data_IF_649923077269
#
_entry.id   IF_649923077269
#
_cell.length_a   1.000
_cell.length_b   1.000
_cell.length_c   1.000
_cell.angle_alpha   90.00
_cell.angle_beta   90.00
_cell.angle_gamma   90.00
#
_symmetry.space_group_name_H-M   'P 1'
#
loop_
_entity.id
_entity.type
_entity.pdbx_description
1 polymer ?
#
# COMPACT_ATOMS: atom_id res chain seq x y z
N UNK A 1 -32.14 15.10 59.64
CA UNK A 1 -32.50 14.38 58.49
C UNK A 1 -32.11 14.99 57.01
N UNK A 2 -31.92 15.77 56.97
CA UNK A 2 -30.84 16.27 55.77
C UNK A 2 -30.21 16.23 55.23
N UNK A 3 -28.74 16.07 55.79
CA UNK A 3 -27.59 15.49 55.95
C UNK A 3 -26.99 14.15 55.24
N UNK A 4 -27.92 13.65 55.91
CA UNK A 4 -27.44 11.81 55.47
C UNK A 4 -28.31 11.28 54.27
N UNK A 5 -29.32 12.54 53.87
CA UNK A 5 -29.87 11.80 52.53
C UNK A 5 -28.94 12.34 51.66
N UNK A 6 -27.86 13.77 51.69
CA UNK A 6 -27.27 14.16 50.95
C UNK A 6 -26.00 13.00 50.53
N UNK A 7 -25.68 12.95 51.53
CA UNK A 7 -24.38 11.64 51.64
C UNK A 7 -24.43 10.54 51.26
N UNK A 8 -25.73 9.90 51.30
CA UNK A 8 -26.31 8.58 50.62
C UNK A 8 -26.44 9.00 48.87
N UNK A 9 -27.32 10.00 48.53
CA UNK A 9 -26.93 10.40 46.76
C UNK A 9 -25.82 10.39 46.54
N UNK A 10 -24.94 11.00 46.87
CA UNK A 10 -23.53 11.20 46.80
C UNK A 10 -22.67 9.57 46.80
N UNK A 11 -22.99 8.84 47.38
CA UNK A 11 -22.19 7.51 47.40
C UNK A 11 -22.79 6.61 46.23
N UNK A 12 -24.20 6.70 46.31
CA UNK A 12 -24.73 6.49 44.99
C UNK A 12 -24.71 6.50 43.96
N UNK A 13 -24.25 8.40 43.76
CA UNK A 13 -23.88 8.60 42.32
C UNK A 13 -21.99 8.34 41.99
N UNK A 14 -21.51 8.29 42.94
CA UNK A 14 -19.73 7.76 42.74
C UNK A 14 -19.90 6.16 42.59
N UNK A 15 -20.87 5.35 43.32
CA UNK A 15 -20.85 4.17 42.62
C UNK A 15 -21.37 3.71 41.66
N UNK A 16 -22.14 4.70 41.15
CA UNK A 16 -22.39 4.40 39.67
C UNK A 16 -21.42 5.29 38.39
N UNK A 17 -20.54 5.97 38.69
CA UNK A 17 -19.59 6.21 37.85
C UNK A 17 -18.50 5.26 37.97
N UNK A 18 -18.35 4.60 39.12
CA UNK A 18 -17.00 3.81 39.54
C UNK A 18 -17.59 1.92 38.27
N UNK A 19 -18.74 2.39 38.47
CA UNK A 19 -19.20 1.07 37.75
C UNK A 19 -19.26 0.54 35.96
N UNK A 20 -19.40 3.21 35.23
CA UNK A 20 -19.15 2.66 33.96
C UNK A 20 -17.70 2.87 33.36
N UNK A 21 -16.51 2.62 34.23
CA UNK A 21 -15.34 2.52 33.99
C UNK A 21 -14.42 1.15 34.01
N UNK A 22 -15.43 0.25 34.36
CA UNK A 22 -14.79 -0.88 34.24
C UNK A 22 -15.81 -1.43 32.63
N UNK A 23 -16.16 -1.19 32.70
CA UNK A 23 -17.41 -1.11 31.43
C UNK A 23 -16.63 -1.21 29.96
N UNK A 24 -15.65 -0.08 30.05
CA UNK A 24 -14.93 0.01 28.99
C UNK A 24 -13.80 -0.81 29.18
N UNK A 25 -13.38 -1.22 29.60
CA UNK A 25 -11.66 -2.52 29.32
C UNK A 25 -12.15 -3.68 28.83
N UNK A 26 -13.72 -3.94 28.24
CA UNK A 26 -14.10 -5.16 27.43
C UNK A 26 -14.41 -4.86 26.15
N UNK A 27 -14.10 -3.25 25.90
CA UNK A 27 -13.61 -2.96 24.22
C UNK A 27 -12.97 -2.50 23.73
N UNK A 28 -11.29 -2.72 24.36
CA UNK A 28 -10.21 -2.20 23.99
C UNK A 28 -9.68 -3.82 23.44
N UNK A 29 -10.27 -5.42 23.74
CA UNK A 29 -9.92 -6.40 23.43
C UNK A 29 -10.78 -6.70 22.10
N UNK A 30 -10.39 -6.64 21.26
CA UNK A 30 -10.90 -7.16 19.61
C UNK A 30 -10.89 -8.58 20.00
N UNK A 31 -12.01 -9.51 20.51
CA UNK A 31 -12.37 -10.64 20.47
C UNK A 31 -12.09 -11.14 19.08
N UNK A 32 -11.40 -12.03 18.48
CA UNK A 32 -11.40 -12.57 17.29
C UNK A 32 -12.52 -13.06 16.95
N UNK A 33 -12.83 -13.30 15.55
CA UNK A 33 -14.42 -13.64 15.23
C UNK A 33 -14.37 -15.21 15.42
N UNK A 34 -12.95 -15.75 15.37
CA UNK A 34 -12.90 -17.73 15.31
C UNK A 34 -13.69 -18.20 16.83
N UNK A 35 -14.39 -18.53 16.42
CA UNK A 35 -15.15 -19.41 17.57
C UNK A 35 -14.41 -20.24 18.30
N UNK A 36 -13.06 -20.08 18.35
CA UNK A 36 -12.01 -21.20 18.74
C UNK A 36 -11.74 -22.70 18.26
N UNK A 37 -12.71 -22.32 16.55
CA UNK A 37 -12.17 -23.63 16.02
C UNK A 37 -10.98 -23.82 15.13
N UNK A 38 -10.49 -22.34 14.78
CA UNK A 38 -9.40 -21.99 13.83
C UNK A 38 -8.11 -21.60 14.75
N UNK A 39 -6.89 -23.09 14.35
CA UNK A 39 -5.32 -22.32 14.52
C UNK A 39 -5.20 -21.21 13.67
N UNK A 40 -4.88 -19.92 14.36
CA UNK A 40 -4.88 -19.25 13.27
C UNK A 40 -2.84 -19.00 13.16
N UNK A 41 -2.25 -19.95 14.31
CA UNK A 41 -0.77 -19.72 13.92
C UNK A 41 -0.55 -21.22 13.41
N UNK A 42 -1.35 -22.40 12.60
CA UNK A 42 -1.10 -23.11 11.57
C UNK A 42 -0.23 -22.52 10.33
N UNK A 43 0.61 -23.17 10.07
CA UNK A 43 1.49 -23.24 8.62
C UNK A 43 0.76 -22.94 7.86
N UNK A 44 -0.62 -24.07 7.63
CA UNK A 44 -1.74 -24.32 6.79
C UNK A 44 -2.68 -24.15 6.86
N UNK A 45 -3.90 -23.73 6.69
CA UNK A 45 -5.10 -23.20 7.36
C UNK A 45 -6.24 -24.03 6.06
N UNK A 46 -7.40 -24.02 6.85
CA UNK A 46 -8.02 -24.97 5.44
C UNK A 46 -8.93 -24.11 4.37
N UNK A 47 -9.14 -24.92 3.48
CA UNK A 47 -9.60 -24.26 2.08
C UNK A 47 -10.77 -23.27 2.25
N UNK A 48 -11.82 -23.51 3.14
CA UNK A 48 -13.11 -22.73 3.96
C UNK A 48 -12.48 -21.27 4.08
N UNK A 49 -10.84 -21.53 5.14
CA UNK A 49 -10.33 -20.63 5.56
C UNK A 49 -9.65 -19.51 4.49
N UNK A 50 -9.67 -20.24 3.29
CA UNK A 50 -8.25 -19.06 2.48
C UNK A 50 -9.67 -19.00 1.17
N UNK A 51 -10.59 -19.74 1.07
CA UNK A 51 -11.99 -18.87 0.00
C UNK A 51 -12.38 -17.81 0.80
N UNK A 52 -13.15 -17.42 2.68
CA UNK A 52 -13.17 -16.29 2.72
C UNK A 52 -12.35 -15.48 3.00
N UNK A 53 -10.91 -15.76 2.90
CA UNK A 53 -9.69 -14.90 3.03
C UNK A 53 -10.04 -13.72 1.72
N UNK A 54 -9.99 -14.90 0.59
CA UNK A 54 -10.13 -13.86 -0.79
C UNK A 54 -11.02 -13.40 -0.99
N UNK A 55 -12.43 -13.76 -0.21
CA UNK A 55 -13.80 -13.04 -0.12
C UNK A 55 -13.62 -11.66 0.39
N UNK A 56 -12.57 -11.67 1.52
CA UNK A 56 -12.50 -10.74 2.62
C UNK A 56 -11.65 -9.34 1.98
N UNK A 57 -10.72 -10.04 0.74
CA UNK A 57 -9.61 -9.03 0.48
C UNK A 57 -10.53 -8.19 -0.60
N UNK A 58 -11.67 -8.72 -1.11
CA UNK A 58 -11.90 -8.37 -2.20
C UNK A 58 -13.54 -7.38 -1.74
N UNK A 59 -13.33 -7.41 -0.51
CA UNK A 59 -14.65 -5.95 0.41
C UNK A 59 -14.28 -4.78 -0.84
N UNK A 60 -15.52 -4.37 -1.01
CA UNK A 60 -15.21 -2.98 -1.64
C UNK A 60 -14.93 -1.68 -0.72
N UNK A 61 -13.92 -1.22 -1.28
CA UNK A 61 -13.09 -0.54 -0.07
C UNK A 61 -12.03 -0.14 1.09
N UNK A 62 -12.08 -1.97 1.20
CA UNK A 62 -10.91 -2.54 2.03
C UNK A 62 -9.62 -1.61 2.24
N UNK A 63 -8.96 -0.72 3.04
CA UNK A 63 -7.80 -0.31 3.40
C UNK A 63 -6.51 -1.43 2.96
N UNK A 64 -5.87 -0.85 2.20
CA UNK A 64 -4.87 -1.74 2.10
C UNK A 64 -3.54 -1.88 3.12
N UNK A 65 -3.04 -3.56 3.22
CA UNK A 65 -1.79 -3.39 3.67
C UNK A 65 -0.55 -3.80 3.15
N UNK A 66 0.11 -2.78 2.98
CA UNK A 66 1.49 -3.19 1.98
C UNK A 66 2.73 -3.22 2.20
N UNK A 67 3.25 -4.03 2.06
CA UNK A 67 5.03 -3.99 2.10
C UNK A 67 5.85 -3.85 0.71
N UNK A 68 7.12 -3.22 1.05
CA UNK A 68 8.21 -3.59 0.24
C UNK A 68 9.17 -4.42 0.65
N UNK A 69 8.88 -5.75 -0.38
CA UNK A 69 9.70 -7.06 0.09
C UNK A 69 11.11 -7.19 -0.39
N UNK A 70 11.96 -7.01 -0.15
CA UNK A 70 13.23 -7.16 -0.61
C UNK A 70 14.21 -7.96 -0.48
N UNK A 71 14.22 -8.84 0.49
CA UNK A 71 15.10 -10.68 0.78
C UNK A 71 14.96 -11.41 0.35
N UNK A 72 13.75 -11.13 -1.12
CA UNK A 72 13.02 -12.93 -1.18
C UNK A 72 13.66 -13.72 -2.39
N UNK A 73 13.43 -15.15 -1.70
CA UNK A 73 14.41 -15.89 -2.03
C UNK A 73 12.97 -17.06 -2.27
N UNK A 74 12.26 -16.76 -1.57
CA UNK A 74 10.68 -18.17 -1.39
C UNK A 74 11.37 -19.91 -1.78
N UNK A 75 12.08 -20.26 -0.58
CA UNK A 75 12.94 -21.23 -0.98
C UNK A 75 11.98 -22.01 -0.09
N UNK A 76 11.71 -21.55 1.36
CA UNK A 76 10.74 -22.17 2.72
C UNK A 76 9.46 -21.50 2.11
N UNK A 77 8.53 -22.12 3.04
CA UNK A 77 7.21 -21.69 2.96
C UNK A 77 6.75 -20.50 4.16
N UNK A 78 7.86 -20.01 5.07
CA UNK A 78 7.75 -19.26 5.85
C UNK A 78 8.99 -18.69 6.29
N UNK A 79 9.31 -17.54 7.30
CA UNK A 79 10.62 -16.44 7.20
C UNK A 79 10.18 -15.34 6.58
N UNK A 80 11.40 -14.15 6.88
CA UNK A 80 11.31 -12.75 6.61
C UNK A 80 11.38 -13.11 5.09
N UNK A 81 12.21 -14.13 4.36
CA UNK A 81 12.32 -14.07 2.65
C UNK A 81 11.09 -14.98 2.16
N UNK A 82 10.13 -15.10 2.40
CA UNK A 82 9.06 -16.08 1.85
C UNK A 82 7.53 -14.83 1.97
N UNK A 83 7.43 -14.96 0.51
CA UNK A 83 6.00 -14.37 0.57
C UNK A 83 4.68 -14.75 1.36
N UNK A 84 4.77 -16.40 1.25
CA UNK A 84 3.92 -17.05 2.27
C UNK A 84 3.92 -17.00 3.89
N UNK A 85 5.20 -16.52 4.42
CA UNK A 85 5.51 -16.52 6.00
C UNK A 85 5.00 -14.73 6.01
N UNK A 86 4.33 -14.36 5.11
CA UNK A 86 3.57 -13.12 5.38
C UNK A 86 2.74 -13.10 6.39
N UNK A 87 1.57 -12.21 6.88
CA UNK A 87 0.66 -12.39 7.37
C UNK A 87 -0.52 -12.05 6.83
N UNK A 88 -1.56 -13.14 6.96
CA UNK A 88 -2.41 -13.77 6.07
C UNK A 88 -3.37 -12.65 5.20
N UNK A 89 -3.24 -11.15 6.32
CA UNK A 89 -3.99 -10.48 6.33
C UNK A 89 -3.19 -8.98 4.81
N UNK A 90 -2.15 -9.29 4.84
CA UNK A 90 -1.35 -8.74 3.63
C UNK A 90 -2.12 -8.52 2.26
N UNK A 91 -2.42 -7.42 1.63
CA UNK A 91 -3.30 -7.52 0.26
C UNK A 91 -2.35 -6.74 -0.57
N UNK A 92 -1.07 -6.50 -0.51
CA UNK A 92 -0.08 -6.27 -1.62
C UNK A 92 1.36 -6.20 -0.99
N UNK A 93 2.02 -6.86 -1.45
CA UNK A 93 3.18 -7.12 -1.57
C UNK A 93 4.33 -6.69 -2.85
N UNK A 94 5.11 -5.59 -2.60
CA UNK A 94 5.84 -5.23 -4.11
C UNK A 94 7.06 -5.80 -3.89
N UNK A 95 7.65 -6.22 -4.74
CA UNK A 95 9.17 -6.43 -5.02
C UNK A 95 9.98 -5.45 -4.95
N UNK A 96 10.58 -5.34 -4.24
CA UNK A 96 11.75 -4.37 -4.34
C UNK A 96 13.07 -5.17 -4.21
N UNK A 97 14.17 -4.37 -4.01
CA UNK A 97 15.62 -4.79 -3.77
C UNK A 97 16.31 -5.28 -5.02
N UNK A 98 17.77 -5.79 -4.85
CA UNK A 98 18.67 -5.64 -5.56
C UNK A 98 18.85 -6.96 -6.68
N UNK A 99 17.61 -8.28 -6.21
CA UNK A 99 17.70 -9.32 -7.00
C UNK A 99 16.76 -9.04 -8.41
N UNK A 100 17.03 -10.22 -9.33
CA UNK A 100 16.45 -10.15 -10.54
C UNK A 100 15.18 -9.60 -10.58
N UNK A 101 14.56 -8.71 -11.16
CA UNK A 101 12.81 -8.17 -11.04
C UNK A 101 11.99 -9.19 -11.76
N UNK A 102 12.67 -9.61 -13.12
CA UNK A 102 11.24 -10.24 -14.34
C UNK A 102 12.34 -12.06 -14.27
N UNK A 103 13.58 -12.29 -14.14
CA UNK A 103 13.84 -13.54 -14.71
C UNK A 103 13.93 -14.33 -12.72
N UNK A 104 12.62 -14.58 -12.46
CA UNK A 104 12.11 -15.29 -11.52
C UNK A 104 12.72 -16.86 -11.44
N UNK A 105 13.22 -17.00 -9.96
CA UNK A 105 13.71 -18.94 -9.90
C UNK A 105 12.36 -19.36 -9.27
N UNK A 106 12.55 -20.65 -9.89
CA UNK A 106 11.36 -21.38 -9.79
C UNK A 106 10.59 -21.50 -8.36
N UNK A 107 11.61 -20.96 -7.37
CA UNK A 107 11.07 -21.11 -5.47
C UNK A 107 10.28 -19.99 -5.52
N UNK A 108 10.93 -19.08 -6.28
CA UNK A 108 10.08 -17.25 -6.16
C UNK A 108 9.01 -17.49 -6.70
N UNK A 109 8.78 -17.79 -7.82
CA UNK A 109 7.41 -18.26 -8.83
C UNK A 109 6.61 -19.20 -7.86
N UNK A 110 6.92 -20.16 -7.82
CA UNK A 110 5.90 -21.12 -6.73
C UNK A 110 6.02 -20.35 -5.57
N UNK A 111 6.07 -19.73 -5.02
CA UNK A 111 5.92 -18.95 -3.86
C UNK A 111 4.77 -18.20 -3.63
N UNK A 112 4.93 -16.94 -4.73
CA UNK A 112 4.35 -15.85 -5.44
C UNK A 112 2.77 -16.68 -6.34
N UNK A 113 3.22 -17.59 -7.19
CA UNK A 113 1.62 -18.23 -7.95
C UNK A 113 0.82 -18.90 -6.33
N UNK A 114 1.48 -19.37 -5.22
CA UNK A 114 0.85 -19.72 -3.95
C UNK A 114 -0.66 -18.50 -3.08
N UNK A 115 0.87 -17.21 -3.04
CA UNK A 115 0.11 -16.51 -2.49
C UNK A 115 -0.51 -15.53 -2.83
N UNK A 116 -0.76 -15.41 -4.24
CA UNK A 116 -1.64 -14.93 -5.45
C UNK A 116 -2.97 -15.90 -5.57
N UNK A 117 -3.15 -17.42 -5.75
CA UNK A 117 -4.31 -17.91 -5.66
C UNK A 117 -4.90 -18.62 -4.50
N UNK A 118 -3.83 -19.10 -3.57
CA UNK A 118 -4.42 -19.27 -1.65
C UNK A 118 -4.89 -18.13 -1.16
N UNK A 119 -3.73 -17.19 -1.32
CA UNK A 119 -4.30 -16.53 0.10
C UNK A 119 -4.79 -14.95 -0.62
N UNK A 120 -4.99 -14.40 -1.88
CA UNK A 120 -5.23 -14.01 -2.45
C UNK A 120 -4.50 -12.37 -2.57
N UNK A 121 -2.80 -12.81 -1.65
CA UNK A 121 -2.47 -11.49 -1.97
C UNK A 121 -1.63 -11.11 -3.51
N UNK A 122 -1.83 -9.37 -3.78
CA UNK A 122 -1.51 -9.45 -4.78
C UNK A 122 0.10 -8.59 -4.78
N UNK A 123 0.65 -9.58 -5.52
CA UNK A 123 2.13 -9.38 -5.93
C UNK A 123 2.25 -8.44 -6.75
N UNK A 124 3.20 -7.08 -6.67
CA UNK A 124 3.61 -6.09 -7.73
C UNK A 124 5.28 -6.08 -7.99
N UNK A 125 6.00 -5.17 -9.01
CA UNK A 125 7.28 -4.91 -9.23
C UNK A 125 7.01 -3.58 -9.00
N UNK A 126 8.23 -3.59 -8.27
CA UNK A 126 8.70 -1.85 -8.02
C UNK A 126 9.93 -1.97 -8.75
N UNK A 127 9.85 -0.88 -9.77
CA UNK A 127 11.14 -0.33 -10.28
C UNK A 127 11.17 0.84 -10.33
N UNK A 128 12.55 1.78 -10.25
CA UNK A 128 12.89 3.49 -9.90
C UNK A 128 12.39 3.70 -11.18
N UNK A 129 12.65 3.32 -12.80
CA UNK A 129 12.13 3.62 -13.72
C UNK A 129 12.91 4.99 -14.16
N UNK A 130 13.54 5.53 -13.74
CA UNK A 130 14.00 6.68 -13.48
C UNK A 130 14.41 7.48 -15.15
N UNK A 131 14.96 6.55 -15.80
CA UNK A 131 15.20 6.79 -17.36
C UNK A 131 14.25 5.65 -18.30
N UNK A 132 13.93 6.12 -19.28
CA UNK A 132 13.66 5.63 -20.51
C UNK A 132 14.47 4.03 -20.98
N UNK A 133 14.17 2.87 -20.61
CA UNK A 133 14.36 1.67 -20.93
C UNK A 133 15.42 0.90 -19.45
N UNK A 134 15.18 1.49 -18.61
CA UNK A 134 15.88 0.97 -17.46
C UNK A 134 15.23 0.10 -16.56
N UNK A 135 15.48 -1.53 -16.60
CA UNK A 135 15.96 -2.36 -16.31
C UNK A 135 15.00 -3.42 -17.42
N UNK A 136 14.89 -2.80 -18.84
CA UNK A 136 14.48 -3.57 -19.96
C UNK A 136 15.85 -3.89 -20.97
N UNK A 137 15.63 -4.62 -21.53
CA UNK A 137 16.80 -5.11 -22.70
C UNK A 137 16.59 -3.52 -23.41
N UNK A 138 18.30 -3.92 -23.49
CA UNK A 138 18.73 -2.64 -24.22
C UNK A 138 17.99 -2.23 -25.77
N UNK A 139 17.70 -0.85 -26.25
CA UNK A 139 17.29 -0.88 -27.25
C UNK A 139 17.56 1.24 -27.87
N UNK A 140 17.55 1.00 -29.14
CA UNK A 140 18.51 1.67 -29.80
C UNK A 140 17.36 3.06 -29.82
N UNK A 141 16.23 2.93 -29.45
CA UNK A 141 14.92 3.83 -29.44
C UNK A 141 14.87 4.85 -27.81
N UNK A 142 15.54 4.42 -27.26
CA UNK A 142 15.07 4.65 -26.02
C UNK A 142 16.37 5.66 -25.34
N UNK A 143 17.34 5.62 -26.59
CA UNK A 143 18.81 7.07 -26.38
C UNK A 143 18.22 7.97 -27.17
N UNK A 144 16.86 9.06 -26.12
CA UNK A 144 16.58 9.91 -26.63
C UNK A 144 17.21 10.99 -25.73
N UNK A 145 17.58 10.87 -24.85
CA UNK A 145 18.28 11.84 -23.92
C UNK A 145 17.61 12.78 -23.43
N UNK A 146 17.60 13.82 -23.04
CA UNK A 146 16.59 14.91 -22.48
C UNK A 146 15.53 15.96 -23.24
N UNK A 147 15.03 14.90 -24.34
CA UNK A 147 14.52 15.62 -25.28
C UNK A 147 12.64 15.78 -25.01
N UNK A 148 11.97 16.91 -25.16
CA UNK A 148 11.07 17.20 -25.32
C UNK A 148 10.17 17.31 -26.29
N UNK A 149 10.96 17.22 -27.56
CA UNK A 149 9.69 16.97 -28.74
C UNK A 149 8.67 15.64 -28.67
N UNK A 150 7.76 15.61 -28.31
CA UNK A 150 6.42 14.41 -28.14
C UNK A 150 6.51 13.36 -29.54
N UNK A 151 7.09 13.99 -30.79
CA UNK A 151 7.71 13.28 -32.27
C UNK A 151 8.19 12.51 -31.46
N UNK A 152 9.54 12.52 -31.17
CA UNK A 152 10.65 11.50 -30.46
C UNK A 152 10.15 10.97 -29.14
N UNK A 153 9.83 11.36 -28.56
CA UNK A 153 9.74 10.95 -26.91
C UNK A 153 8.84 9.70 -26.98
N UNK A 154 7.64 10.24 -27.69
CA UNK A 154 6.00 9.62 -27.39
C UNK A 154 6.52 7.69 -28.03
N UNK A 155 7.02 7.72 -29.34
CA UNK A 155 7.34 6.52 -29.33
C UNK A 155 8.27 5.51 -28.81
N UNK A 156 9.10 6.36 -28.00
CA UNK A 156 10.22 5.94 -26.95
C UNK A 156 9.39 5.36 -25.67
N UNK A 157 8.92 5.99 -25.21
CA UNK A 157 8.02 5.66 -24.02
C UNK A 157 7.07 5.03 -23.89
N UNK A 158 6.21 4.67 -25.30
CA UNK A 158 5.05 3.84 -25.59
C UNK A 158 5.83 2.58 -25.88
N UNK A 159 6.94 2.34 -25.98
CA UNK A 159 7.40 0.86 -26.49
C UNK A 159 8.23 0.54 -24.94
N UNK A 160 8.96 1.84 -24.35
CA UNK A 160 8.99 1.27 -22.28
C UNK A 160 8.02 0.69 -21.83
N UNK A 161 7.04 1.50 -21.93
CA UNK A 161 5.71 0.75 -20.88
C UNK A 161 4.53 -0.43 -21.47
N UNK A 162 4.90 -0.24 -22.99
CA UNK A 162 4.46 -2.04 -23.10
C UNK A 162 5.70 -3.15 -22.65
N UNK A 163 6.83 -2.45 -23.00
CA UNK A 163 7.97 -3.28 -22.26
C UNK A 163 7.75 -4.13 -20.84
N UNK A 164 7.59 -3.10 -20.25
CA UNK A 164 7.17 -2.90 -18.65
C UNK A 164 6.17 -3.84 -18.34
N UNK A 165 5.00 -3.47 -19.39
CA UNK A 165 3.29 -4.58 -19.24
C UNK A 165 4.34 -6.00 -19.67
N UNK A 166 4.49 -5.88 -20.51
CA UNK A 166 4.74 -7.65 -21.34
C UNK A 166 5.63 -8.55 -20.29
N UNK A 167 7.02 -7.44 -19.36
CA UNK A 167 7.71 -8.14 -18.63
C UNK A 167 6.66 -8.56 -17.34
N UNK A 168 5.48 -7.72 -17.29
CA UNK A 168 5.04 -7.77 -15.43
C UNK A 168 4.23 -9.41 -16.39
N UNK A 169 3.60 -9.09 -16.72
CA UNK A 169 2.54 -10.83 -17.45
C UNK A 169 3.44 -11.98 -17.75
N UNK A 170 4.95 -12.00 -18.68
CA UNK A 170 5.31 -12.99 -18.64
C UNK A 170 6.17 -13.35 -17.11
N UNK A 171 6.44 -12.16 -16.09
CA UNK A 171 6.81 -12.54 -14.46
C UNK A 171 5.75 -13.41 -14.07
N UNK A 172 4.48 -13.11 -13.99
CA UNK A 172 3.35 -13.38 -13.41
C UNK A 172 3.06 -12.11 -12.53
N UNK A 173 3.22 -11.07 -12.21
CA UNK A 173 2.66 -10.04 -11.64
C UNK A 173 1.36 -9.34 -11.27
N UNK A 174 1.28 -9.04 -10.53
CA UNK A 174 -0.35 -7.95 -10.61
C UNK A 174 -0.01 -7.10 -10.77
N UNK A 175 0.43 -5.98 -10.93
CA UNK A 175 0.85 -5.12 -11.45
C UNK A 175 2.30 -4.46 -11.35
N UNK A 176 2.46 -2.99 -11.69
CA UNK A 176 3.43 -2.54 -11.67
C UNK A 176 3.43 -0.80 -10.31
N UNK A 177 4.65 -0.38 -9.91
CA UNK A 177 4.88 0.42 -8.82
C UNK A 177 6.10 0.82 -9.22
N UNK A 178 5.94 2.04 -9.59
CA UNK A 178 6.65 2.86 -9.83
C UNK A 178 7.91 3.94 -8.59
N UNK A 179 8.48 3.42 -8.55
CA UNK A 179 9.12 4.25 -7.39
C UNK A 179 9.73 5.70 -7.64
N UNK A 180 9.06 6.48 -7.59
CA UNK A 180 9.05 8.13 -7.67
C UNK A 180 10.16 8.89 -7.13
N UNK A 181 11.43 8.90 -6.82
CA UNK A 181 12.05 10.27 -5.85
C UNK A 181 12.79 11.04 -6.32
N UNK A 182 12.29 11.69 -7.50
CA UNK A 182 13.05 13.28 -8.13
C UNK A 182 13.83 13.56 -7.33
N UNK A 183 13.96 13.79 -5.95
CA UNK A 183 14.72 14.89 -5.01
C UNK A 183 15.72 13.95 -4.21
N UNK A 184 15.41 12.17 -4.25
CA UNK A 184 16.22 11.41 -3.37
C UNK A 184 17.60 10.99 -4.22
N UNK A 185 16.94 10.63 -5.23
CA UNK A 185 18.22 9.93 -5.64
C UNK A 185 18.42 10.16 -7.30
N UNK A 186 18.18 11.43 -8.23
CA UNK A 186 18.28 11.89 -9.49
C UNK A 186 19.78 11.82 -9.76
N UNK A 187 19.84 10.22 -9.94
CA UNK A 187 21.59 10.84 -11.31
C UNK A 187 21.03 11.10 -12.27
N UNK A 188 22.29 11.95 -12.89
CA UNK A 188 22.41 12.55 -14.13
C UNK A 188 21.73 11.88 -15.34
N UNK A 189 20.79 12.40 -15.96
CA UNK A 189 20.01 11.37 -16.95
C UNK A 189 18.68 10.75 -16.63
N UNK A 190 18.12 11.25 -15.64
CA UNK A 190 16.70 10.49 -14.64
C UNK A 190 15.61 11.22 -15.06
N UNK A 191 15.57 11.31 -16.80
CA UNK A 191 14.44 12.26 -17.68
C UNK A 191 12.68 11.94 -17.22
N UNK A 192 12.74 10.03 -16.47
CA UNK A 192 11.44 10.24 -15.82
C UNK A 192 11.43 10.72 -14.52
N UNK A 193 12.18 11.20 -13.86
CA UNK A 193 12.12 12.26 -13.02
C UNK A 193 12.23 13.58 -12.73
N UNK A 194 12.96 13.91 -14.24
CA UNK A 194 13.27 15.38 -14.32
C UNK A 194 12.45 16.35 -15.47
N UNK A 195 12.35 15.37 -16.35
CA UNK A 195 12.31 15.70 -17.43
C UNK A 195 10.14 15.86 -17.94
N UNK A 196 9.45 17.49 -17.09
CA UNK A 196 7.93 17.08 -17.63
C UNK A 196 7.53 16.44 -18.65
N UNK A 197 7.98 16.80 -19.85
CA UNK A 197 7.15 16.01 -20.63
C UNK A 197 7.26 14.42 -20.80
N UNK A 198 8.57 13.89 -20.50
CA UNK A 198 8.95 12.64 -20.48
C UNK A 198 8.43 12.48 -19.23
N UNK A 199 8.14 12.31 -18.43
CA UNK A 199 7.22 12.17 -17.11
C UNK A 199 5.39 11.96 -17.46
N UNK A 200 5.06 12.89 -17.71
CA UNK A 200 3.81 13.28 -18.43
C UNK A 200 3.12 12.35 -19.69
N UNK A 201 4.45 11.95 -20.34
CA UNK A 201 3.90 10.83 -21.18
C UNK A 201 4.15 9.06 -20.95
N UNK A 202 4.54 9.30 -20.11
CA UNK A 202 5.12 8.10 -19.39
C UNK A 202 4.13 7.44 -18.07
N UNK A 203 3.53 8.51 -17.70
CA UNK A 203 1.97 8.14 -16.91
C UNK A 203 0.77 7.88 -17.99
N UNK A 204 0.73 8.80 -18.87
CA UNK A 204 -0.33 8.34 -19.72
C UNK A 204 0.04 6.98 -20.44
N UNK A 205 0.89 6.90 -20.88
CA UNK A 205 1.80 5.24 -21.55
C UNK A 205 1.36 4.15 -20.64
N UNK A 206 1.74 4.16 -19.48
CA UNK A 206 1.50 3.32 -18.15
C UNK A 206 0.10 2.95 -18.07
N UNK A 207 -1.00 3.90 -17.79
CA UNK A 207 -2.44 3.90 -17.81
C UNK A 207 -3.08 3.35 -19.09
N UNK A 208 -2.28 2.79 -19.84
CA UNK A 208 -3.25 1.51 -21.35
C UNK A 208 -2.87 0.68 -20.49
N UNK A 209 -2.03 0.38 -19.83
CA UNK A 209 -1.57 -1.02 -19.62
C UNK A 209 -1.80 -1.86 -18.02
N UNK A 210 -2.36 -0.58 -17.29
CA UNK A 210 -2.33 -0.99 -15.73
C UNK A 210 -3.59 -0.02 -15.02
N UNK A 211 -3.77 -0.16 -14.30
CA UNK A 211 -4.60 0.47 -13.48
C UNK A 211 -5.70 0.79 -14.07
N UNK A 212 -6.97 1.20 -13.45
CA UNK A 212 -8.31 1.72 -14.35
C UNK A 212 -8.35 2.31 -15.52
N UNK A 213 -7.13 2.91 -15.99
CA UNK A 213 -6.99 3.41 -17.12
C UNK A 213 -6.72 2.60 -18.50
N UNK A 214 -6.13 1.07 -17.69
CA UNK A 214 -6.09 -0.12 -18.58
C UNK A 214 -7.11 -0.53 -19.89
N UNK A 215 -8.51 0.06 -19.02
CA UNK A 215 -9.58 -0.73 -20.37
C UNK A 215 -10.04 0.22 -20.78
N UNK A 216 -9.77 1.15 -21.09
CA UNK A 216 -10.32 2.02 -21.81
C UNK A 216 -10.79 1.70 -23.33
N UNK A 217 -11.35 2.12 -23.97
CA UNK A 217 -11.92 1.32 -25.44
C UNK A 217 -10.63 2.14 -26.65
N UNK A 218 -10.24 3.78 -26.61
CA UNK A 218 -9.82 4.09 -27.38
C UNK A 218 -8.20 4.12 -26.88
N UNK A 219 -7.36 3.27 -27.84
CA UNK A 219 -6.04 2.98 -27.52
C UNK A 219 -4.83 2.77 -28.72
N UNK A 220 -5.22 4.06 -29.10
CA UNK A 220 -4.37 4.23 -30.27
C UNK A 220 -3.31 2.64 -31.07
N UNK A 221 -4.22 1.90 -31.39
CA UNK A 221 -3.78 0.48 -32.02
C UNK A 221 -2.42 0.10 -30.87
N UNK A 222 -2.41 -0.06 -29.44
CA UNK A 222 -2.47 -0.78 -28.81
C UNK A 222 -2.90 -2.05 -28.76
N UNK A 223 -2.41 -3.33 -28.25
CA UNK A 223 -3.02 -5.02 -28.00
C UNK A 223 -3.86 -4.16 -26.93
N UNK A 224 -4.60 -5.47 -26.09
CA UNK A 224 -5.72 -5.20 -24.95
C UNK A 224 -4.88 -5.31 -24.42
N UNK A 225 -4.74 -4.95 -23.32
CA UNK A 225 -4.42 -5.28 -21.58
C UNK A 225 -4.93 -6.41 -21.33
N UNK A 226 -4.41 -6.80 -20.14
CA UNK A 226 -5.07 -7.92 -19.27
C UNK A 226 -5.46 -6.85 -18.12
N UNK A 227 -6.87 -7.23 -17.59
CA UNK A 227 -7.59 -6.30 -16.91
C UNK A 227 -7.15 -6.81 -15.32
N UNK A 228 -7.04 -5.96 -14.71
CA UNK A 228 -6.94 -6.09 -12.79
C UNK A 228 -5.26 -6.35 -12.62
N UNK A 229 -4.47 -5.41 -13.55
CA UNK A 229 -3.31 -5.07 -13.08
C UNK A 229 -3.30 -3.88 -12.66
N UNK A 230 -2.27 -3.71 -11.08
CA UNK A 230 -2.43 -2.69 -10.74
C UNK A 230 -1.51 -1.36 -11.36
N UNK A 231 -1.43 -0.41 -10.82
CA UNK A 231 -0.88 0.50 -11.34
C UNK A 231 -0.53 1.71 -10.28
N UNK A 232 0.81 1.37 -9.51
CA UNK A 232 0.95 2.14 -7.96
C UNK A 232 2.29 2.82 -8.27
N UNK A 233 2.04 4.53 -7.62
CA UNK A 233 3.34 4.99 -7.52
C UNK A 233 3.57 5.58 -6.06
N UNK A 234 4.93 5.05 -6.14
CA UNK A 234 5.76 5.18 -4.80
C UNK A 234 6.75 6.27 -4.56
N UNK A 235 7.28 6.41 -3.22
CA UNK A 235 8.47 7.60 -3.54
C UNK A 235 7.77 8.86 -2.62
N UNK A 236 8.47 10.12 -3.34
CA UNK A 236 7.96 11.31 -3.27
C UNK A 236 6.70 12.16 -3.39
N UNK A 237 5.84 11.25 -3.81
CA UNK A 237 4.69 11.37 -3.58
C UNK A 237 3.93 12.47 -2.30
N UNK A 238 2.86 13.19 -2.86
CA UNK A 238 2.16 14.60 -1.81
C UNK A 238 3.07 14.97 -0.84
N UNK A 239 4.77 15.15 -0.70
CA UNK A 239 5.35 15.74 -0.70
C UNK A 239 6.65 16.13 -0.62
N UNK A 240 7.57 16.94 -0.86
CA UNK A 240 8.97 16.89 -2.06
C UNK A 240 8.67 17.16 -3.50
N UNK A 241 8.70 15.72 -3.83
CA UNK A 241 8.95 15.55 -5.63
C UNK A 241 7.48 16.15 -5.77
N UNK A 242 6.51 16.02 -5.57
CA UNK A 242 4.97 15.93 -6.02
C UNK A 242 4.65 15.68 -7.29
N UNK A 243 3.25 15.14 -7.48
CA UNK A 243 3.18 14.95 -9.05
C UNK A 243 2.73 16.01 -9.68
N UNK A 244 2.85 16.28 -10.76
CA UNK A 244 2.78 17.16 -12.04
C UNK A 244 1.04 17.05 -12.05
N UNK A 245 0.36 18.00 -11.84
CA UNK A 245 -1.17 18.17 -12.40
C UNK A 245 -1.71 17.91 -13.54
N UNK A 246 -1.31 17.77 -14.47
CA UNK A 246 -1.48 17.63 -15.98
C UNK A 246 -0.86 15.99 -15.92
N UNK A 247 -0.78 15.02 -15.37
CA UNK A 247 -0.53 13.83 -15.18
C UNK A 247 -1.71 12.99 -15.41
N UNK A 248 -2.23 11.92 -15.95
CA UNK A 248 -3.19 11.21 -15.86
C UNK A 248 -3.29 10.48 -14.62
N UNK A 249 -2.80 10.82 -13.63
CA UNK A 249 -2.87 10.08 -12.22
C UNK A 249 -4.36 9.92 -11.56
N UNK A 250 -5.08 9.87 -12.03
CA UNK A 250 -6.38 9.14 -11.42
C UNK A 250 -6.45 7.75 -11.89
N UNK A 251 -5.06 7.23 -12.77
CA UNK A 251 -5.24 5.94 -13.11
C UNK A 251 -4.63 4.95 -12.18
N UNK A 252 -3.65 5.81 -10.82
CA UNK A 252 -3.20 4.90 -10.27
C UNK A 252 -4.14 4.21 -9.02
N UNK A 253 -4.09 3.04 -8.97
CA UNK A 253 -4.78 2.29 -8.23
C UNK A 253 -4.67 3.10 -6.09
N UNK A 254 -3.27 3.32 -6.29
CA UNK A 254 -3.01 3.27 -5.10
C UNK A 254 -1.66 4.85 -5.09
N UNK A 255 -1.46 5.51 -4.19
CA UNK A 255 -0.26 6.68 -3.43
C UNK A 255 0.29 6.12 -2.87
N UNK A 256 1.52 5.41 -2.59
CA UNK A 256 2.28 4.91 -1.48
C UNK A 256 3.31 5.71 -0.81
N UNK A 257 3.23 6.64 0.26
CA UNK A 257 3.79 7.75 0.47
C UNK A 257 4.65 7.13 1.65
N UNK A 258 6.23 7.40 1.43
CA UNK A 258 7.24 7.55 2.34
C UNK A 258 7.38 7.97 3.10
N UNK A 259 6.35 7.76 4.22
CA UNK A 259 6.12 8.61 5.14
C UNK A 259 7.22 8.36 6.50
N UNK A 260 8.87 7.87 6.30
CA UNK A 260 9.04 7.16 7.28
C UNK A 260 10.08 8.37 8.02
N UNK A 261 10.26 8.04 9.28
CA UNK A 261 9.35 8.94 10.71
C UNK A 261 8.83 9.83 11.21
N UNK A 262 7.60 9.58 10.01
CA UNK A 262 6.54 10.62 10.76
C UNK A 262 5.87 10.21 11.88
N UNK A 263 5.89 10.75 13.07
CA UNK A 263 5.36 10.47 14.19
C UNK A 263 4.62 11.78 14.88
N UNK A 264 3.95 12.80 13.88
CA UNK A 264 2.59 13.34 14.12
C UNK A 264 1.90 13.49 12.94
N UNK A 265 0.43 13.17 13.43
CA UNK A 265 -0.83 13.65 12.54
C UNK A 265 -0.74 14.82 11.48
N UNK A 266 0.03 15.70 12.07
CA UNK A 266 0.37 17.06 11.37
C UNK A 266 1.20 16.97 10.36
N UNK A 267 2.24 16.18 10.34
CA UNK A 267 3.20 15.64 9.01
C UNK A 267 2.21 14.40 8.18
N UNK A 268 1.54 13.51 8.86
CA UNK A 268 0.64 12.92 8.08
C UNK A 268 -0.16 13.40 7.12
N UNK A 269 -1.24 14.29 7.76
CA UNK A 269 -2.08 14.96 7.03
C UNK A 269 -1.77 15.97 6.05
N UNK A 270 -0.28 16.61 6.49
CA UNK A 270 0.17 17.81 4.93
C UNK A 270 0.81 16.57 3.88
N UNK A 271 1.05 15.43 4.25
CA UNK A 271 1.49 14.32 2.87
C UNK A 271 -0.04 14.39 2.02
N UNK A 272 -0.91 13.79 2.70
CA UNK A 272 -2.34 13.09 2.21
C UNK A 272 -2.82 14.60 1.20
N UNK A 273 -2.67 15.64 2.27
CA UNK A 273 -3.26 16.78 1.73
C UNK A 273 -2.43 17.48 0.53
N UNK A 274 -1.15 16.80 0.45
CA UNK A 274 -0.05 17.16 -1.12
C UNK A 274 -0.84 16.12 -2.62
N UNK A 275 -0.98 14.67 -1.76
CA UNK A 275 -1.78 14.03 -3.02
C UNK A 275 -2.76 14.70 -3.43
N UNK A 276 -3.98 15.09 -2.19
CA UNK A 276 -5.41 16.17 -2.60
C UNK A 276 -4.83 16.98 -3.62
N UNK A 277 -3.67 17.86 -3.32
CA UNK A 277 -3.58 19.20 -3.82
C UNK A 277 -2.92 19.07 -5.45
N UNK A 278 -2.27 17.47 -5.61
CA UNK A 278 -1.51 17.61 -6.69
C UNK A 278 -2.75 16.49 -7.51
N UNK A 279 -3.61 15.52 -7.57
CA UNK A 279 -5.05 15.47 -8.03
C UNK A 279 -6.24 16.59 -8.40
N UNK A 280 -6.16 17.83 -7.43
CA UNK A 280 -6.64 18.96 -7.80
C UNK A 280 -7.64 19.12 -9.17
N UNK A 281 -6.63 18.94 -10.42
CA UNK A 281 -7.20 19.27 -11.79
C UNK A 281 -8.19 17.79 -12.09
N UNK A 282 -8.18 16.87 -11.77
CA UNK A 282 -9.12 15.63 -11.92
C UNK A 282 -10.26 15.76 -10.91
N UNK A 283 -9.69 15.87 -10.00
CA UNK A 283 -10.86 16.13 -8.49
C UNK A 283 -11.91 17.36 -9.54
N UNK A 284 -11.21 17.85 -9.81
CA UNK A 284 -12.29 19.28 -10.68
C UNK A 284 -12.83 19.07 -12.23
N UNK A 285 -12.19 18.23 -12.56
CA UNK A 285 -13.11 17.71 -13.23
C UNK A 285 -14.09 16.71 -13.27
N UNK A 286 -14.02 15.98 -11.83
CA UNK A 286 -15.00 15.35 -11.61
C UNK A 286 -14.60 13.57 -12.14
N UNK A 287 -13.37 13.31 -12.68
CA UNK A 287 -12.51 12.06 -12.52
C UNK A 287 -12.26 11.16 -11.62
N UNK A 288 -12.52 12.02 -10.14
CA UNK A 288 -11.77 11.28 -8.76
C UNK A 288 -12.50 12.19 -7.91
N UNK A 289 -12.88 11.82 -6.49
CA UNK A 289 -13.45 12.35 -5.68
C UNK A 289 -12.03 12.37 -4.32
N UNK A 290 -12.34 13.57 -3.73
CA UNK A 290 -10.92 13.66 -2.39
C UNK A 290 -10.98 12.36 -1.38
N UNK A 291 -12.05 12.40 -1.45
CA UNK A 291 -12.31 11.02 -0.44
C UNK A 291 -11.97 9.71 -1.41
N UNK A 292 -11.85 9.63 -2.57
CA UNK A 292 -11.37 8.43 -2.90
C UNK A 292 -9.75 8.47 -3.61
N UNK A 293 -9.27 9.99 -3.47
CA UNK A 293 -7.90 9.99 -3.27
C UNK A 293 -7.32 9.70 -1.46
N UNK A 294 -7.90 10.49 -1.07
CA UNK A 294 -7.18 9.62 0.49
C UNK A 294 -7.59 7.93 0.48
N UNK A 295 -8.77 7.31 -0.26
CA UNK A 295 -9.28 6.41 0.11
C UNK A 295 -7.99 5.18 -0.81
N UNK A 296 -6.94 5.71 -1.80
CA UNK A 296 -5.96 5.38 -2.92
C UNK A 296 -4.73 6.02 -2.28
N UNK A 297 -5.00 6.45 -0.84
CA UNK A 297 -3.11 6.96 -0.14
C UNK A 297 -3.16 5.62 1.24
N UNK A 298 -1.76 5.47 0.90
CA UNK A 298 -1.10 4.66 1.75
C UNK A 298 0.20 5.86 2.06
N UNK A 299 0.02 5.31 3.81
CA UNK A 299 1.54 5.30 4.60
C UNK A 299 2.23 4.09 5.09
N UNK A 300 3.77 4.74 4.92
CA UNK A 300 4.57 3.16 5.20
C UNK A 300 5.71 4.41 5.74
N UNK A 301 6.14 3.35 6.75
CA UNK A 301 7.05 3.22 7.59
C UNK A 301 8.60 2.30 7.54
N UNK A 302 9.80 3.04 7.46
CA UNK A 302 10.80 2.83 6.91
C UNK A 302 11.30 1.56 8.33
N UNK A 303 11.56 0.04 7.96
CA UNK A 303 11.85 -0.84 9.16
C UNK A 303 13.44 -1.24 9.22
N UNK A 304 13.98 -0.89 7.86
CA UNK A 304 15.60 -0.58 8.38
C UNK A 304 15.98 0.11 9.34
N UNK A 305 15.10 0.88 10.15
CA UNK A 305 15.76 2.34 10.77
C UNK A 305 15.10 1.94 11.84
N UNK A 306 13.41 1.67 11.61
CA UNK A 306 12.10 1.54 13.12
C UNK A 306 11.87 -0.14 13.23
N UNK A 307 12.57 -0.63 12.92
CA UNK A 307 12.00 -2.66 13.13
C UNK A 307 11.64 -2.50 15.18
N UNK A 308 12.58 -1.83 15.43
CA UNK A 308 13.06 -1.87 17.02
C UNK A 308 11.84 -1.44 17.52
N UNK A 309 11.53 -0.15 16.98
CA UNK A 309 10.62 1.17 18.04
C UNK A 309 9.32 1.07 17.03
N UNK A 310 9.01 0.42 15.99
CA UNK A 310 7.58 0.26 15.30
C UNK A 310 7.93 1.89 14.69
N UNK A 311 9.31 1.96 14.90
CA UNK A 311 8.23 4.39 14.11
C UNK A 311 7.09 4.92 13.73
N UNK A 312 6.78 5.11 13.45
CA UNK A 312 5.50 5.99 13.11
C UNK A 312 3.96 4.81 12.65
N UNK A 313 4.38 3.68 12.36
CA UNK A 313 3.72 2.68 11.83
C UNK A 313 2.51 2.44 12.58
N UNK A 314 2.24 2.77 14.16
CA UNK A 314 0.99 2.21 14.52
C UNK A 314 0.40 3.78 14.48
N UNK A 315 0.85 4.78 14.41
CA UNK A 315 -0.15 6.29 14.10
C UNK A 315 -0.08 6.09 12.90
N UNK A 316 0.48 5.47 11.83
CA UNK A 316 -0.42 5.65 10.51
C UNK A 316 -1.07 4.96 10.52
N UNK A 317 -1.27 3.91 11.04
CA UNK A 317 -2.23 2.53 10.68
C UNK A 317 -3.64 2.92 11.63
N UNK A 318 -3.75 4.20 12.56
CA UNK A 318 -5.20 4.53 13.13
C UNK A 318 -4.84 6.09 12.43
N UNK A 319 -4.50 6.46 10.74
CA UNK A 319 -4.80 7.74 10.61
C UNK A 319 -5.74 8.10 9.97
N UNK A 320 -6.58 9.05 10.24
CA UNK A 320 -8.15 9.70 9.58
C UNK A 320 -7.55 10.94 9.35
N UNK A 321 -7.72 11.28 8.49
CA UNK A 321 -7.68 12.62 7.40
C UNK A 321 -9.00 13.29 7.72
N UNK A 322 -8.36 14.22 8.26
CA UNK A 322 -9.74 15.20 9.35
C UNK A 322 -9.28 16.66 8.85
N UNK A 323 -9.43 17.18 7.72
CA UNK A 323 -9.18 18.57 7.19
C UNK A 323 -9.84 19.04 5.75
N UNK A 324 -9.78 19.80 5.52
CA UNK A 324 -10.32 21.08 4.40
C UNK A 324 -11.83 20.16 4.01
N UNK A 325 -12.65 19.85 5.01
CA UNK A 325 -14.12 19.09 4.99
C UNK A 325 -14.40 17.57 5.18
N UNK A 326 -12.82 17.23 4.36
CA UNK A 326 -13.21 15.65 4.98
C UNK A 326 -13.24 14.94 6.23
N UNK A 327 -14.10 13.86 6.48
CA UNK A 327 -13.44 12.79 7.69
C UNK A 327 -13.26 11.57 6.84
N UNK A 328 -12.10 10.76 6.17
CA UNK A 328 -11.93 10.06 6.12
C UNK A 328 -11.28 9.22 6.15
N UNK A 329 -10.79 8.12 6.66
CA UNK A 329 -9.86 7.00 7.03
C UNK A 329 -8.65 6.58 5.40
N UNK A 330 -7.50 6.65 6.31
CA UNK A 330 -6.56 6.17 5.28
C UNK A 330 -6.28 5.29 4.43
N UNK A 331 -6.36 4.82 3.22
CA UNK A 331 -6.29 3.80 2.16
C UNK A 331 -6.00 2.92 2.49
N UNK A 332 -5.03 2.77 3.44
CA UNK A 332 -3.56 1.99 4.18
C UNK A 332 -2.35 2.06 4.90
N UNK A 333 -1.50 1.36 4.77
CA UNK A 333 -0.18 1.34 5.75
C UNK A 333 0.23 0.37 5.51
N UNK A 334 1.76 0.40 5.47
CA UNK A 334 2.37 -0.57 5.12
C UNK A 334 4.11 -0.41 5.71
N UNK A 335 4.76 -1.15 5.31
CA UNK A 335 6.25 -1.30 5.89
C UNK A 335 7.47 -1.11 4.45
N UNK A 336 8.45 -0.70 4.59
CA UNK A 336 9.55 -0.61 3.85
C UNK A 336 10.50 -1.61 4.32
N UNK A 337 11.30 -2.90 3.95
CA UNK A 337 11.89 -3.75 4.33
C UNK A 337 11.24 -4.24 5.35
N UNK A 338 10.21 -5.27 5.31
CA UNK A 338 8.82 -6.07 6.34
C UNK A 338 9.76 -7.23 6.92
N UNK A 339 10.89 -7.58 6.20
CA UNK A 339 11.27 -8.66 7.46
C UNK A 339 11.97 -8.13 8.72
N UNK A 340 12.60 -7.03 8.42
CA UNK A 340 13.28 -6.64 9.82
C UNK A 340 12.00 -6.82 10.83
N UNK A 341 10.77 -6.93 10.60
CA UNK A 341 9.74 -7.22 11.65
C UNK A 341 9.56 -8.76 12.00
N UNK A 342 9.84 -9.38 11.20
CA UNK A 342 9.74 -10.95 11.46
C UNK A 342 10.40 -11.42 12.59
N UNK A 343 11.71 -11.07 13.22
CA UNK A 343 12.11 -11.44 14.41
C UNK A 343 11.45 -11.11 15.35
N UNK A 344 10.87 -12.14 16.76
CA UNK A 344 10.38 -12.12 17.85
C UNK A 344 10.81 -10.63 18.76
N UNK A 345 10.03 -9.76 18.94
CA UNK A 345 10.31 -8.33 19.32
C UNK A 345 10.33 -8.90 21.22
N UNK A 346 10.76 -10.28 21.86
CA UNK A 346 10.20 -10.88 23.39
C UNK A 346 9.02 -10.26 23.67
N UNK A 347 8.00 -10.16 22.51
CA UNK A 347 6.63 -9.88 22.68
C UNK A 347 5.30 -10.50 21.81
N UNK A 348 4.81 -11.51 22.08
CA UNK A 348 3.74 -11.86 20.97
C UNK A 348 2.68 -10.76 20.97
N UNK A 349 1.92 -10.98 19.77
CA UNK A 349 0.85 -10.18 19.22
C UNK A 349 -0.46 -10.48 20.12
N UNK A 350 -2.02 -10.20 19.57
CA UNK A 350 -2.77 -10.71 20.38
C UNK A 350 -3.44 -12.38 20.79
N UNK A 351 -2.73 -13.17 19.35
CA UNK A 351 -2.72 -14.73 19.53
C UNK A 351 -1.38 -15.48 20.08
N UNK A 352 -0.42 -14.64 20.22
CA UNK A 352 1.00 -15.03 20.67
C UNK A 352 1.78 -15.61 19.21
N UNK A 353 1.43 -15.22 18.69
CA UNK A 353 2.25 -15.44 17.17
C UNK A 353 3.67 -14.02 17.58
N UNK A 354 5.09 -14.72 17.54
CA UNK A 354 5.63 -13.12 17.99
C UNK A 354 6.20 -12.87 16.48
N UNK A 355 6.28 -13.19 15.15
CA UNK A 355 6.70 -12.48 14.00
C UNK A 355 5.40 -11.48 13.63
N UNK A 356 6.31 -10.63 12.61
CA UNK A 356 5.30 -9.45 12.56
C UNK A 356 4.93 -8.22 13.25
N UNK A 357 5.40 -8.55 14.71
CA UNK A 357 4.51 -7.65 15.94
C UNK A 357 4.09 -6.34 15.65
N UNK A 358 4.75 -5.56 15.10
CA UNK A 358 4.45 -4.39 14.42
C UNK A 358 2.84 -4.35 13.29
N UNK A 359 3.80 -4.95 12.14
CA UNK A 359 2.91 -5.13 11.29
C UNK A 359 1.28 -5.63 11.42
N UNK A 360 1.35 -6.50 11.97
CA UNK A 360 0.15 -7.04 12.46
C UNK A 360 -0.83 -6.44 13.42
N UNK A 361 -0.23 -5.77 14.17
CA UNK A 361 -0.96 -4.14 15.03
C UNK A 361 -1.19 -3.42 14.02
N UNK A 362 -0.82 -2.72 13.53
CA UNK A 362 -1.14 -1.78 12.26
C UNK A 362 -2.33 -2.37 11.01
N UNK A 363 -2.31 -3.55 11.11
CA UNK A 363 -3.16 -4.63 10.72
C UNK A 363 -4.71 -4.32 11.09
N UNK A 364 -4.14 -4.78 12.57
CA UNK A 364 -5.47 -4.85 13.55
C UNK A 364 -6.10 -3.49 14.04
N UNK A 365 -5.40 -2.09 13.74
CA UNK A 365 -6.01 -0.90 13.76
C UNK A 365 -6.23 -0.06 12.84
N UNK A 366 -6.07 -1.02 11.69
CA UNK A 366 -6.55 -0.86 10.15
C UNK A 366 -8.05 -1.07 10.00
N UNK A 367 -8.15 -2.23 10.32
CA UNK A 367 -9.58 -3.04 10.26
C UNK A 367 -10.67 -2.69 11.06
N UNK A 368 -9.88 -2.71 12.00
CA UNK A 368 -10.53 -2.12 13.35
C UNK A 368 -11.54 -1.22 13.08
N UNK A 369 -10.62 0.17 12.76
CA UNK A 369 -11.76 1.62 12.47
C UNK A 369 -12.50 1.30 10.90
N UNK A 370 -12.12 0.52 10.22
CA UNK A 370 -12.83 -0.03 8.75
C UNK A 370 -14.03 -0.33 9.23
N UNK A 371 -14.02 -1.27 10.26
CA UNK A 371 -15.26 -1.80 10.44
C UNK A 371 -16.21 -1.07 11.39
N UNK A 372 -15.45 -0.33 12.03
CA UNK A 372 -16.37 0.71 13.24
C UNK A 372 -16.92 1.60 12.63
N UNK A 373 -16.24 2.37 11.25
CA UNK A 373 -17.30 3.48 10.23
C UNK A 373 -17.99 2.82 9.15
N UNK A 374 -17.61 1.60 8.97
CA UNK A 374 -18.84 0.77 7.87
C UNK A 374 -19.97 0.73 8.83
N UNK A 375 -20.19 0.50 10.06
CA UNK A 375 -21.33 -0.27 10.82
C UNK A 375 -21.91 1.57 11.27
N UNK A 376 -21.24 2.67 10.87
CA UNK A 376 -21.87 3.91 11.45
C UNK A 376 -22.60 4.59 10.10
N UNK A 377 -22.17 4.29 8.78
CA UNK A 377 -23.36 4.20 7.41
C UNK A 377 -24.12 3.74 7.27
#
# INVERSE_FOLDING_TARGET
MNNIMKNIHIILITALYVLTFQSCKEWTEVESLNNNSTDLNATVKSDEYYAALREWKNTPGLPQTFVWFDNWTGVAPTGENSLRGLPDSITIASNWGGHPKFDLSPERKADMEYVQKVKGTKVVVTLFSAKIGDDMPADAIYNIGNSSDEAVVRPAIRKYGEAIYDAVIRAGYDGFDWDYEPQGGGIGGSYLWTNRVQRRIFVEELGYWFGPGSQRTERDGRKPAKPGLLLIIDGEVGIRGRMDKDWESQYFDYFVLQAYGSTTVANQTSRVKGVIDDMSAHIAAGRITADEVVRRTLLTENFESYANTGGGFLSMSQFIYKADGLDQQIGGCGLYRSGFDYMPKGKGDYDGSPEYYFLRQGITNLYRIFNERKAQK
#
